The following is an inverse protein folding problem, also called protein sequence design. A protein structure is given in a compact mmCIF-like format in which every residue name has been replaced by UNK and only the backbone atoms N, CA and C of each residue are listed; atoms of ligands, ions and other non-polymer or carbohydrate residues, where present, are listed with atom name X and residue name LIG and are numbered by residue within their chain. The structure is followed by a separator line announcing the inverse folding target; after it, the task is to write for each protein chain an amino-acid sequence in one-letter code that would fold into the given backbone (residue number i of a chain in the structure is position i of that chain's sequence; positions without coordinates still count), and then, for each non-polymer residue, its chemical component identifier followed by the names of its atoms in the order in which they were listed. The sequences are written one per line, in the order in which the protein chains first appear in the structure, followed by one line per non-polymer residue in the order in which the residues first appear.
data_IF_114556672146
#
_entry.id   IF_114556672146
#
_cell.length_a   1.000
_cell.length_b   1.000
_cell.length_c   1.000
_cell.angle_alpha   90.00
_cell.angle_beta   90.00
_cell.angle_gamma   90.00
#
_symmetry.space_group_name_H-M   'P 1'
#
loop_
_entity.id
_entity.type
_entity.pdbx_description
1 polymer ?
#
# COMPACT_ATOMS: atom_id res chain seq x y z
N UNK A 1 -7.08 22.05 25.88
CA UNK A 1 -6.48 20.94 25.40
C UNK A 1 -6.79 20.36 23.98
N UNK A 2 -6.94 20.43 23.09
CA UNK A 2 -7.21 19.72 22.17
C UNK A 2 -7.32 17.88 22.22
N UNK A 3 -8.14 17.25 22.18
CA UNK A 3 -8.12 15.75 22.81
C UNK A 3 -7.30 14.84 21.56
N UNK A 4 -6.07 14.74 22.20
CA UNK A 4 -5.14 14.35 20.93
C UNK A 4 -5.40 12.85 21.21
N UNK A 5 -6.59 12.45 21.26
CA UNK A 5 -6.61 10.64 21.28
C UNK A 5 -7.13 10.70 19.82
N UNK A 6 -6.88 9.66 19.34
CA UNK A 6 -6.69 9.13 18.15
C UNK A 6 -7.72 8.27 17.87
N UNK A 7 -8.40 8.94 17.11
CA UNK A 7 -9.98 8.36 16.85
C UNK A 7 -9.78 6.98 16.38
N UNK A 8 -8.73 6.55 15.79
CA UNK A 8 -8.18 5.00 15.38
C UNK A 8 -7.68 4.58 16.42
N UNK A 9 -7.86 3.45 16.63
CA UNK A 9 -7.08 2.27 17.25
C UNK A 9 -5.66 2.06 16.82
N UNK A 10 -4.80 1.77 17.38
CA UNK A 10 -3.18 0.83 16.83
C UNK A 10 -3.28 -0.34 16.02
N UNK A 11 -4.17 -1.18 16.78
CA UNK A 11 -4.50 -2.19 16.25
C UNK A 11 -5.56 -1.71 14.59
N UNK A 12 -6.20 -1.30 14.56
CA UNK A 12 -6.59 -0.39 13.41
C UNK A 12 -5.84 -0.23 11.84
N UNK A 13 -5.06 0.74 12.39
CA UNK A 13 -3.79 1.60 11.88
C UNK A 13 -3.39 0.19 10.83
N UNK A 14 -2.55 -0.91 11.96
CA UNK A 14 -2.11 -2.12 11.68
C UNK A 14 -2.66 -3.36 11.01
N UNK A 15 -3.77 -3.33 11.15
CA UNK A 15 -5.00 -4.08 10.12
C UNK A 15 -4.45 -3.06 8.37
N UNK A 16 -5.25 -1.77 9.04
CA UNK A 16 -5.20 -1.38 7.18
C UNK A 16 -4.15 -1.45 6.73
N UNK A 17 -2.83 -1.47 7.43
CA UNK A 17 -2.01 -1.69 6.78
C UNK A 17 -1.80 -3.08 5.95
N UNK A 18 -1.80 -3.71 6.95
CA UNK A 18 -2.32 -5.48 5.76
C UNK A 18 -2.59 -5.79 5.32
N UNK A 19 -3.82 -4.93 5.15
CA UNK A 19 -4.88 -4.93 4.05
C UNK A 19 -4.22 -4.63 2.98
N UNK A 20 -3.56 -3.04 2.79
CA UNK A 20 -3.22 -2.56 1.90
C UNK A 20 -1.68 -3.03 0.99
N UNK A 21 -1.29 -4.06 2.26
CA UNK A 21 0.04 -4.92 1.68
C UNK A 21 -0.70 -6.13 0.59
N UNK A 22 -1.80 -6.77 1.37
CA UNK A 22 -2.50 -7.72 0.77
C UNK A 22 -2.86 -7.00 -0.83
N UNK A 23 -3.62 -6.06 -1.03
CA UNK A 23 -4.42 -5.49 -2.02
C UNK A 23 -2.88 -5.34 -3.07
N UNK A 24 -2.07 -4.51 -3.00
CA UNK A 24 -0.32 -4.45 -3.52
C UNK A 24 -0.19 -5.90 -4.24
N UNK A 25 0.48 -7.03 -3.33
CA UNK A 25 0.63 -7.72 -3.91
C UNK A 25 -0.38 -8.74 -5.06
N UNK A 26 -1.75 -8.76 -4.75
CA UNK A 26 -2.75 -9.01 -4.95
C UNK A 26 -2.55 -8.30 -6.52
N UNK A 27 -2.38 -7.09 -7.09
CA UNK A 27 -2.51 -6.36 -8.07
C UNK A 27 -1.29 -6.82 -8.86
N UNK A 28 0.13 -6.74 -8.03
CA UNK A 28 1.02 -6.64 -9.01
C UNK A 28 1.15 -8.35 -9.22
N UNK A 29 0.74 -9.37 -8.33
CA UNK A 29 0.66 -10.42 -9.49
C UNK A 29 -0.57 -11.03 -10.55
N UNK A 30 -1.27 -9.58 -10.73
CA UNK A 30 -2.24 -9.92 -11.97
C UNK A 30 -1.43 -8.97 -12.79
N UNK A 31 -0.81 -8.10 -12.52
CA UNK A 31 -0.37 -7.16 -13.80
C UNK A 31 0.91 -7.69 -14.28
N UNK A 32 1.59 -8.74 -13.53
CA UNK A 32 2.60 -9.86 -14.05
C UNK A 32 2.25 -10.54 -15.04
N UNK A 33 0.69 -11.24 -14.37
CA UNK A 33 0.09 -12.21 -15.33
C UNK A 33 -0.48 -11.66 -16.38
N UNK A 34 -0.79 -10.37 -16.78
CA UNK A 34 -1.26 -9.81 -17.70
C UNK A 34 -0.29 -9.34 -18.99
N UNK A 35 0.60 -9.34 -18.33
CA UNK A 35 1.73 -8.48 -18.77
C UNK A 35 2.62 -9.68 -19.98
N UNK A 36 2.63 -10.72 -19.20
CA UNK A 36 3.15 -12.22 -19.59
C UNK A 36 2.54 -12.94 -20.60
N UNK A 37 1.22 -12.40 -20.52
CA UNK A 37 0.13 -12.93 -21.76
C UNK A 37 -0.08 -12.15 -23.04
N UNK A 38 0.66 -10.72 -22.62
CA UNK A 38 0.55 -9.33 -23.52
C UNK A 38 1.80 -9.75 -24.16
N UNK A 39 2.73 -10.45 -23.55
CA UNK A 39 3.97 -10.56 -24.66
C UNK A 39 4.24 -11.63 -25.39
N UNK A 40 3.29 -12.72 -24.60
CA UNK A 40 2.85 -13.54 -26.00
C UNK A 40 1.34 -13.84 -27.26
N UNK A 41 0.87 -12.74 -27.22
CA UNK A 41 0.11 -12.09 -27.64
C UNK A 41 1.30 -11.39 -28.59
N UNK A 42 1.86 -10.62 -28.56
CA UNK A 42 2.57 -9.90 -29.55
C UNK A 42 3.50 -10.54 -30.32
N UNK A 43 3.43 -11.57 -29.99
CA UNK A 43 4.40 -12.94 -30.78
C UNK A 43 3.58 -13.27 -32.04
N UNK A 44 1.96 -13.17 -32.02
CA UNK A 44 1.11 -14.06 -32.92
C UNK A 44 -0.05 -12.81 -33.59
N UNK A 45 0.00 -11.55 -32.93
CA UNK A 45 -1.11 -10.45 -33.13
C UNK A 45 0.02 -9.07 -33.91
N UNK A 46 0.24 -9.19 -35.07
CA UNK A 46 1.05 -7.74 -35.31
C UNK A 46 -0.29 -6.67 -36.10
N UNK A 47 0.44 -5.74 -36.89
CA UNK A 47 -0.28 -4.69 -37.52
C UNK A 47 -0.49 -3.41 -36.50
N UNK A 48 -1.88 -2.25 -36.89
CA UNK A 48 -1.87 -1.02 -36.37
C UNK A 48 -2.71 -1.80 -34.58
N UNK A 49 -3.57 -2.62 -34.70
CA UNK A 49 -4.50 -2.70 -33.83
C UNK A 49 -3.77 -3.19 -32.78
N UNK A 50 -2.33 -3.95 -33.01
CA UNK A 50 -1.72 -5.11 -32.07
C UNK A 50 -0.68 -3.92 -31.42
N UNK A 51 -0.43 -2.69 -32.09
CA UNK A 51 0.51 -1.84 -31.52
C UNK A 51 -0.30 -0.88 -30.63
N UNK A 52 -1.46 -0.21 -31.32
CA UNK A 52 -2.81 0.38 -30.15
C UNK A 52 -2.67 0.23 -28.75
N UNK A 53 -3.08 -1.66 -29.08
CA UNK A 53 -3.31 -2.40 -28.10
C UNK A 53 -1.91 -2.45 -27.04
N UNK A 54 -0.70 -2.75 -27.22
CA UNK A 54 0.48 -2.74 -26.76
C UNK A 54 0.72 -1.31 -26.12
N UNK A 55 0.32 -0.39 -26.74
CA UNK A 55 0.68 1.21 -26.22
C UNK A 55 -0.55 1.51 -24.85
N UNK A 56 -1.61 1.09 -24.92
CA UNK A 56 -2.49 1.15 -24.30
C UNK A 56 -2.13 -0.03 -22.94
N UNK A 57 -1.85 -0.99 -22.97
CA UNK A 57 -0.95 -1.81 -22.54
C UNK A 57 -0.23 -1.31 -21.50
N UNK A 58 0.74 -0.83 -22.11
CA UNK A 58 2.30 -0.18 -21.50
C UNK A 58 1.79 1.35 -20.86
N UNK A 59 0.73 1.98 -20.83
CA UNK A 59 0.15 3.21 -20.07
C UNK A 59 -0.42 2.59 -19.25
N UNK A 60 -1.35 1.69 -19.32
CA UNK A 60 -2.26 1.05 -17.91
C UNK A 60 -1.14 0.17 -17.18
N UNK A 61 -0.30 -0.02 -17.72
CA UNK A 61 0.83 -0.95 -16.74
C UNK A 61 1.55 0.48 -15.98
N UNK A 62 2.25 1.24 -16.55
CA UNK A 62 2.93 2.52 -15.67
C UNK A 62 1.52 3.57 -14.59
N UNK A 63 0.47 3.25 -15.18
CA UNK A 63 -0.59 3.86 -13.84
C UNK A 63 -0.73 2.97 -12.92
N UNK A 64 -0.69 1.57 -13.04
CA UNK A 64 -0.97 0.50 -11.95
C UNK A 64 0.10 0.67 -10.97
N UNK A 65 1.73 0.87 -11.48
CA UNK A 65 2.91 0.99 -10.90
C UNK A 65 2.54 2.10 -10.05
N UNK A 66 2.25 3.38 -10.41
CA UNK A 66 2.21 4.12 -9.64
C UNK A 66 1.33 3.90 -7.97
N UNK A 67 -0.09 3.40 -8.35
CA UNK A 67 -0.77 2.98 -7.46
C UNK A 67 -0.38 2.05 -6.57
N UNK A 68 0.36 1.04 -7.28
CA UNK A 68 1.13 0.18 -6.56
C UNK A 68 2.32 0.81 -5.24
N UNK A 69 2.58 2.01 -5.57
CA UNK A 69 3.88 3.05 -4.93
C UNK A 69 2.63 3.47 -3.95
N UNK A 70 1.89 4.06 -4.14
CA UNK A 70 0.55 5.11 -3.15
C UNK A 70 0.25 3.88 -2.00
N UNK A 71 0.23 2.08 -2.59
CA UNK A 71 -0.21 1.26 -1.75
C UNK A 71 0.18 1.33 -0.75
N UNK A 72 1.77 0.99 -0.89
CA UNK A 72 3.26 1.02 -0.04
C UNK A 72 3.44 1.94 0.51
N UNK A 73 3.06 3.63 -0.13
CA UNK A 73 3.44 4.41 1.02
C UNK A 73 2.16 4.86 2.12
N UNK A 74 0.94 4.68 1.19
CA UNK A 74 0.14 4.53 2.67
C UNK A 74 0.38 3.45 3.83
N UNK A 75 0.30 2.14 3.18
CA UNK A 75 0.90 0.64 4.50
C UNK A 75 2.06 1.59 5.29
N UNK A 76 2.75 1.81 4.79
CA UNK A 76 3.98 2.26 5.83
C UNK A 76 3.42 3.51 6.29
N UNK A 77 2.72 4.34 5.75
CA UNK A 77 2.52 5.61 7.13
C UNK A 77 1.17 4.93 8.25
N UNK A 78 0.47 4.45 8.17
CA UNK A 78 -0.51 3.59 8.84
C UNK A 78 0.64 2.66 10.04
N UNK A 79 1.81 2.32 9.54
CA UNK A 79 2.65 1.49 10.53
C UNK A 79 3.42 1.95 11.30
N UNK A 80 3.91 3.86 10.89
CA UNK A 80 5.07 4.24 11.12
C UNK A 80 4.19 5.26 12.37
N UNK A 81 2.53 5.45 12.13
CA UNK A 81 1.43 6.25 12.82
C UNK A 81 1.40 5.45 14.13
N UNK A 82 0.91 3.91 13.66
CA UNK A 82 0.57 3.08 15.38
C UNK A 82 1.83 3.08 16.14
N UNK A 83 2.98 2.83 15.60
CA UNK A 83 4.24 2.68 16.20
C UNK A 83 4.46 4.12 16.92
N UNK A 84 4.19 5.11 16.48
CA UNK A 84 4.36 6.86 17.25
C UNK A 84 3.41 6.69 18.92
N UNK A 85 2.21 6.06 18.29
CA UNK A 85 0.96 6.27 19.45
C UNK A 85 1.22 4.59 20.06
N UNK A 86 1.92 3.74 19.87
CA UNK A 86 2.54 3.03 20.87
C UNK A 86 3.07 3.53 22.00
N UNK A 87 4.59 3.84 21.47
CA UNK A 87 5.58 4.79 22.07
C UNK A 87 5.20 5.44 22.83
N UNK A 88 4.30 6.44 22.55
CA UNK A 88 3.51 7.33 23.07
C UNK A 88 3.08 7.15 24.13
N UNK A 89 2.21 6.48 24.12
CA UNK A 89 1.59 5.42 25.36
C UNK A 89 2.32 4.84 26.50
N UNK A 90 3.42 3.79 26.27
CA UNK A 90 4.25 3.78 26.60
C UNK A 90 5.20 4.70 27.40
N UNK A 91 5.73 5.79 26.95
CA UNK A 91 6.01 7.11 27.87
C UNK A 91 5.32 7.66 29.19
N UNK A 92 4.30 7.54 28.00
CA UNK A 92 3.14 8.53 29.28
C UNK A 92 2.86 7.19 30.74
N UNK A 93 2.77 5.98 30.31
CA UNK A 93 2.48 5.43 31.50
C UNK A 93 3.67 5.16 32.37
N UNK A 94 5.38 5.15 32.12
CA UNK A 94 5.77 5.20 32.45
C UNK A 94 5.95 6.40 33.31
N UNK A 95 5.91 7.65 32.88
CA UNK A 95 5.63 9.28 33.68
C UNK A 95 4.70 9.01 34.55
N UNK A 96 3.78 8.49 34.41
CA UNK A 96 2.55 7.92 35.67
C UNK A 96 2.92 7.36 36.37
N UNK A 97 3.80 6.05 36.10
CA UNK A 97 4.17 5.12 37.11
C UNK A 97 5.40 5.69 38.36
N UNK A 98 6.34 6.23 37.45
CA UNK A 98 7.61 7.15 37.91
C UNK A 98 6.93 8.61 39.20
N UNK A 99 5.31 8.58 39.10
CA UNK A 99 5.02 10.06 39.49
C UNK A 99 4.75 9.42 40.90
N UNK A 100 3.78 8.09 41.17
CA UNK A 100 2.97 7.26 42.04
C UNK A 100 4.00 6.07 43.04
N UNK A 101 5.51 6.22 42.73
CA UNK A 101 6.25 5.79 43.37
C UNK A 101 7.69 6.58 44.09
#
# INVERSE_FOLDING_TARGET
MADQRLRVSTTALEQGARELRQHHRTIETAVAEIHRRAQTLQGVWTGSAANDAATAWDDLRKTLASHLDTLSEHAELLLRTAKLHSDQEQLTTQAIASTDS
#
